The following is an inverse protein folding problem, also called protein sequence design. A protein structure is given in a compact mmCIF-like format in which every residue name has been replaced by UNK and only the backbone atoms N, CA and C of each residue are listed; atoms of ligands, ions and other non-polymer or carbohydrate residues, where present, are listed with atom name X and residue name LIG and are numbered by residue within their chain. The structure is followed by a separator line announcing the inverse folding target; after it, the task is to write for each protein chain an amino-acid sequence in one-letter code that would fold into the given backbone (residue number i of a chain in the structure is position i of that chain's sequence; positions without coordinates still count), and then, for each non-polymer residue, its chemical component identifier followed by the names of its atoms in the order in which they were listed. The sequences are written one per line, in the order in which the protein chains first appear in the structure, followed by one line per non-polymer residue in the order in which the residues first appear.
data_IF_217279537867
#
_entry.id   IF_217279537867
#
_cell.length_a   1.000
_cell.length_b   1.000
_cell.length_c   1.000
_cell.angle_alpha   90.00
_cell.angle_beta   90.00
_cell.angle_gamma   90.00
#
_symmetry.space_group_name_H-M   'P 1'
#
loop_
_entity.id
_entity.type
_entity.pdbx_description
1 polymer ?
#
# COMPACT_ATOMS: atom_id res chain seq x y z
N UNK A 1 -19.19 9.91 -16.54
CA UNK A 1 -18.15 10.24 -14.72
C UNK A 1 -18.42 8.64 -13.98
N UNK A 2 -17.75 7.93 -14.28
CA UNK A 2 -17.61 6.79 -13.57
C UNK A 2 -17.99 7.24 -12.00
N UNK A 3 -18.55 6.70 -10.81
CA UNK A 3 -18.47 7.64 -9.63
C UNK A 3 -17.02 6.74 -8.67
N UNK A 4 -16.65 7.53 -8.22
CA UNK A 4 -15.58 6.51 -7.13
C UNK A 4 -16.03 5.72 -5.99
N UNK A 5 -15.21 4.45 -5.88
CA UNK A 5 -15.84 3.38 -5.65
C UNK A 5 -15.55 3.19 -4.18
N UNK A 6 -16.91 2.31 -3.21
CA UNK A 6 -16.14 2.22 -1.70
C UNK A 6 -15.12 1.81 -1.52
N UNK A 7 -14.47 2.00 -0.48
CA UNK A 7 -13.37 1.28 0.12
C UNK A 7 -13.57 0.04 0.48
N UNK A 8 -14.51 -0.57 0.98
CA UNK A 8 -14.72 -1.32 1.54
C UNK A 8 -15.58 -2.71 0.56
N UNK A 9 -16.44 -1.95 -0.25
CA UNK A 9 -16.85 -2.85 -1.11
C UNK A 9 -17.33 -2.13 -2.56
N UNK A 10 -17.66 -2.81 -3.72
CA UNK A 10 -17.29 -2.45 -5.07
C UNK A 10 -18.92 -1.65 -5.45
N UNK A 11 -19.53 -0.80 -4.59
CA UNK A 11 -21.22 -0.05 -4.66
C UNK A 11 -20.45 1.47 -4.78
N UNK A 12 -21.03 2.21 -5.75
CA UNK A 12 -20.58 3.77 -5.50
C UNK A 12 -20.66 4.51 -4.35
N UNK A 13 -20.00 5.10 -4.00
CA UNK A 13 -19.46 5.86 -3.37
C UNK A 13 -20.33 6.98 -2.60
N UNK A 14 -21.14 7.35 -1.95
CA UNK A 14 -22.14 8.38 -1.51
C UNK A 14 -21.64 9.53 -0.74
N UNK A 15 -20.56 9.09 0.27
CA UNK A 15 -20.11 9.92 1.57
C UNK A 15 -18.86 9.53 1.65
N UNK A 16 -18.19 10.80 2.52
CA UNK A 16 -16.34 10.92 2.35
C UNK A 16 -15.78 10.72 3.76
N UNK A 17 -15.22 10.43 4.48
CA UNK A 17 -14.39 10.44 5.58
C UNK A 17 -14.26 12.02 6.03
N UNK A 18 -15.09 12.63 6.63
CA UNK A 18 -14.79 14.15 7.45
C UNK A 18 -13.80 14.72 7.40
N UNK A 19 -12.70 13.72 8.40
CA UNK A 19 -11.49 14.08 8.51
C UNK A 19 -10.43 14.56 7.63
N UNK A 20 -10.34 13.37 6.37
CA UNK A 20 -9.22 13.74 5.50
C UNK A 20 -9.90 13.92 4.42
N UNK A 21 -11.11 13.95 4.43
CA UNK A 21 -11.98 14.02 2.60
C UNK A 21 -10.90 12.90 1.56
N UNK A 22 -10.21 12.22 1.53
CA UNK A 22 -9.71 11.08 0.63
C UNK A 22 -10.58 10.26 0.49
N UNK A 23 -10.82 9.44 1.76
CA UNK A 23 -11.38 8.14 1.73
C UNK A 23 -13.20 8.33 1.17
N UNK A 24 -13.47 7.32 0.90
CA UNK A 24 -15.11 7.12 -0.24
C UNK A 24 -15.62 5.96 0.73
N UNK A 25 -16.60 5.94 1.33
CA UNK A 25 -17.72 5.11 1.49
C UNK A 25 -18.85 5.05 0.67
N UNK A 26 -19.69 3.99 0.56
CA UNK A 26 -21.19 3.68 0.22
C UNK A 26 -22.07 3.90 1.59
N UNK A 27 -21.65 3.99 2.37
CA UNK A 27 -22.71 3.44 3.65
C UNK A 27 -22.06 4.25 4.79
N UNK A 28 -22.28 4.46 6.04
CA UNK A 28 -21.79 4.77 7.27
C UNK A 28 -21.40 3.16 7.69
N UNK A 29 -21.77 2.28 7.58
CA UNK A 29 -22.04 0.86 7.91
C UNK A 29 -20.31 0.34 7.62
N UNK A 30 -19.92 0.82 5.99
CA UNK A 30 -18.87 0.86 4.78
C UNK A 30 -17.47 1.36 6.13
N UNK A 31 -17.74 2.86 6.90
CA UNK A 31 -17.47 3.75 7.25
C UNK A 31 -16.42 3.44 7.82
N UNK A 32 -17.88 2.42 9.03
CA UNK A 32 -17.04 2.07 10.70
C UNK A 32 -16.38 0.39 10.43
N UNK A 33 -16.97 -0.08 9.57
CA UNK A 33 -16.15 -1.68 9.29
C UNK A 33 -14.66 -1.44 8.66
N UNK A 34 -14.41 -0.21 7.49
CA UNK A 34 -13.02 0.42 7.38
C UNK A 34 -12.22 0.82 8.23
N UNK A 35 -12.81 1.70 9.51
CA UNK A 35 -12.27 2.62 10.52
C UNK A 35 -11.03 1.92 10.81
N UNK A 36 -10.94 0.59 11.65
CA UNK A 36 -9.88 0.30 12.01
C UNK A 36 -8.47 0.42 11.30
N UNK A 37 -8.38 -0.16 10.22
CA UNK A 37 -7.48 0.27 9.20
C UNK A 37 -7.27 1.51 8.84
N UNK A 38 -8.21 2.04 8.27
CA UNK A 38 -8.36 3.90 7.89
C UNK A 38 -7.93 4.76 9.29
N UNK A 39 -8.19 4.45 10.29
CA UNK A 39 -7.45 5.33 10.73
C UNK A 39 -6.25 4.95 11.12
N UNK A 40 -4.90 4.78 10.66
CA UNK A 40 -3.77 3.91 10.94
C UNK A 40 -3.19 5.14 9.69
N UNK A 41 -3.93 5.46 9.06
CA UNK A 41 -3.21 6.51 7.90
C UNK A 41 -4.02 7.68 7.95
N UNK A 42 -5.30 7.90 8.15
CA UNK A 42 -6.13 9.30 8.29
C UNK A 42 -5.88 10.64 8.40
N UNK A 43 -5.21 9.93 9.90
CA UNK A 43 -4.04 11.46 10.06
C UNK A 43 -3.25 11.94 9.38
N UNK A 44 -2.42 11.17 8.76
CA UNK A 44 -1.35 11.24 8.05
C UNK A 44 -1.41 11.38 6.38
N UNK A 45 -2.66 11.22 5.66
CA UNK A 45 -3.61 11.67 4.88
C UNK A 45 -4.03 13.44 4.71
N UNK A 46 -4.92 13.45 6.05
CA UNK A 46 -5.19 14.75 5.97
C UNK A 46 -3.86 15.59 6.21
N UNK A 47 -3.11 15.53 6.70
CA UNK A 47 -1.56 16.01 6.90
C UNK A 47 -0.77 16.17 5.13
N UNK A 48 -0.78 15.14 4.61
CA UNK A 48 -0.33 14.85 3.12
C UNK A 48 -1.19 16.11 1.84
N UNK A 49 -1.19 16.95 1.41
CA UNK A 49 -1.48 17.36 0.64
C UNK A 49 -1.16 17.65 -0.52
N UNK A 50 -1.87 18.01 -2.05
CA UNK A 50 -1.06 17.82 -3.25
C UNK A 50 -0.39 19.23 -3.37
N UNK A 51 -0.61 19.68 -2.89
CA UNK A 51 -0.27 21.60 -2.97
C UNK A 51 0.60 21.64 -1.77
N UNK A 52 1.00 20.59 -1.05
CA UNK A 52 1.94 21.05 -0.88
C UNK A 52 3.17 19.82 -0.99
N UNK A 53 3.17 19.48 -2.27
CA UNK A 53 4.38 18.82 -2.73
C UNK A 53 5.79 19.62 -3.14
N UNK A 54 6.57 18.91 -2.92
CA UNK A 54 8.07 19.55 -2.89
C UNK A 54 8.29 19.94 -4.53
N UNK A 55 8.61 21.04 -4.58
CA UNK A 55 8.97 21.56 -5.96
C UNK A 55 10.22 21.00 -6.23
N UNK A 56 10.15 19.82 -7.46
CA UNK A 56 12.00 19.39 -7.72
C UNK A 56 12.58 20.50 -8.03
N UNK A 57 14.08 20.15 -7.40
CA UNK A 57 15.43 20.72 -8.13
C UNK A 57 15.77 20.42 -9.31
N UNK A 58 15.52 19.64 -9.93
CA UNK A 58 16.00 19.10 -11.34
C UNK A 58 14.13 18.68 -12.06
N UNK A 59 14.77 18.67 -13.56
CA UNK A 59 13.86 18.11 -14.45
C UNK A 59 13.76 16.82 -14.04
N UNK A 60 14.72 15.98 -13.55
CA UNK A 60 14.98 14.45 -13.57
C UNK A 60 14.59 14.11 -12.21
N UNK A 61 14.34 15.07 -11.45
CA UNK A 61 13.63 14.68 -10.06
C UNK A 61 11.76 14.94 -9.59
N UNK A 62 11.28 14.33 -9.14
CA UNK A 62 10.19 13.95 -8.71
C UNK A 62 9.99 13.65 -7.55
N UNK A 63 8.16 13.59 -6.86
CA UNK A 63 7.73 13.38 -5.78
C UNK A 63 6.62 13.20 -5.78
N UNK A 64 6.39 11.85 -4.99
CA UNK A 64 5.33 11.24 -5.05
C UNK A 64 4.87 10.64 -4.11
N UNK A 65 3.20 10.81 -3.31
CA UNK A 65 3.23 10.01 -2.13
C UNK A 65 3.32 9.01 -2.10
N UNK A 66 3.84 8.49 -1.14
CA UNK A 66 4.24 6.48 -0.56
C UNK A 66 3.85 6.73 0.76
N UNK A 67 4.09 5.69 1.13
CA UNK A 67 3.40 5.03 2.54
C UNK A 67 4.70 4.26 3.51
N UNK A 68 5.23 4.98 3.96
CA UNK A 68 6.44 5.03 5.16
C UNK A 68 5.90 4.26 6.11
N UNK A 69 6.56 2.77 6.53
CA UNK A 69 6.35 1.84 7.90
C UNK A 69 7.59 1.97 8.67
N UNK A 70 7.74 2.84 9.42
CA UNK A 70 8.82 4.02 10.07
C UNK A 70 9.26 2.88 11.48
N UNK A 71 10.16 1.72 11.81
CA UNK A 71 9.76 0.96 13.04
C UNK A 71 9.82 1.42 13.82
N UNK A 72 10.16 2.64 14.47
CA UNK A 72 10.68 3.78 15.75
C UNK A 72 8.98 3.88 15.91
N UNK A 73 7.98 4.32 14.87
CA UNK A 73 6.69 4.54 14.93
C UNK A 73 5.62 3.81 15.32
N UNK A 74 4.27 4.09 15.31
CA UNK A 74 3.29 3.01 16.13
C UNK A 74 2.40 2.58 14.70
N UNK A 75 2.35 3.73 13.68
CA UNK A 75 1.65 3.52 12.31
C UNK A 75 2.49 4.22 11.16
N UNK A 76 1.93 3.64 10.19
CA UNK A 76 2.17 3.81 8.93
C UNK A 76 2.22 5.26 8.47
N UNK A 77 2.68 6.21 7.88
CA UNK A 77 2.34 7.45 7.17
C UNK A 77 3.10 7.51 5.75
N UNK A 78 1.99 8.72 5.58
CA UNK A 78 2.35 9.31 4.01
C UNK A 78 3.31 10.02 4.38
N UNK A 79 4.45 9.96 2.61
CA UNK A 79 5.76 10.72 2.49
C UNK A 79 5.77 11.18 1.47
N UNK A 80 6.13 12.30 1.15
CA UNK A 80 7.07 12.68 -0.43
C UNK A 80 8.18 11.44 -0.76
N UNK A 81 8.02 10.72 -1.31
CA UNK A 81 9.17 10.33 -1.38
C UNK A 81 9.34 10.53 -3.19
N UNK A 82 10.76 10.91 -2.95
CA UNK A 82 11.58 11.49 -4.05
C UNK A 82 11.94 10.21 -5.28
N UNK A 83 12.16 10.87 -6.54
CA UNK A 83 12.38 9.99 -7.48
C UNK A 83 13.27 10.15 -8.01
N UNK A 84 14.04 9.77 -8.94
CA UNK A 84 14.93 10.20 -9.68
C UNK A 84 15.27 9.53 -11.41
N UNK A 85 15.05 10.32 -12.35
CA UNK A 85 14.94 9.70 -13.43
C UNK A 85 16.46 8.96 -13.57
N UNK A 86 16.60 7.81 -13.87
CA UNK A 86 17.76 6.84 -14.28
C UNK A 86 18.18 6.05 -15.64
N UNK A 87 18.84 5.74 -16.29
CA UNK A 87 19.03 4.82 -17.59
C UNK A 87 19.33 3.49 -16.58
N UNK A 88 18.78 2.84 -16.54
CA UNK A 88 18.38 1.22 -16.26
C UNK A 88 17.98 0.72 -17.42
N UNK A 89 19.63 -0.69 -17.76
CA UNK A 89 19.54 -1.47 -18.96
C UNK A 89 18.82 -0.72 -20.64
N UNK A 90 19.75 0.18 -20.44
CA UNK A 90 18.91 1.08 -21.93
C UNK A 90 17.94 1.63 -21.67
N UNK A 91 17.17 1.73 -20.66
CA UNK A 91 15.79 2.58 -20.49
C UNK A 91 15.59 3.65 -19.68
N UNK A 92 14.91 4.92 -19.28
CA UNK A 92 15.16 5.42 -18.62
C UNK A 92 13.74 5.07 -17.91
N UNK A 93 14.01 5.33 -16.38
CA UNK A 93 12.74 4.99 -15.29
C UNK A 93 13.07 5.37 -14.24
N UNK A 94 11.65 6.18 -13.65
CA UNK A 94 11.80 6.86 -12.34
C UNK A 94 11.97 6.03 -11.28
N UNK A 95 13.17 5.92 -10.33
CA UNK A 95 13.98 4.90 -9.17
C UNK A 95 13.46 6.20 -8.29
N UNK A 96 12.80 5.89 -7.10
CA UNK A 96 12.82 6.25 -5.34
C UNK A 96 14.15 6.26 -4.72
N UNK A 97 14.22 7.04 -4.65
CA UNK A 97 15.41 7.75 -3.28
C UNK A 97 14.87 6.92 -1.77
N UNK A 98 15.48 5.59 -1.65
CA UNK A 98 15.46 5.41 -0.82
C UNK A 98 16.31 4.92 0.62
N UNK A 99 17.43 6.52 0.77
CA UNK A 99 18.32 6.23 1.18
C UNK A 99 17.39 7.35 2.30
N UNK A 100 16.91 8.19 2.36
CA UNK A 100 16.47 9.52 3.39
C UNK A 100 15.80 8.05 4.26
N UNK A 101 15.22 7.26 4.00
CA UNK A 101 14.25 6.11 5.00
C UNK A 101 15.18 5.16 5.40
N UNK A 102 16.38 5.24 5.09
CA UNK A 102 17.21 4.12 5.30
C UNK A 102 17.17 2.13 5.04
N UNK A 103 16.17 2.78 4.05
CA UNK A 103 15.77 1.06 3.38
C UNK A 103 16.91 0.64 2.59
N UNK A 104 17.61 1.22 2.14
CA UNK A 104 18.85 0.84 0.88
C UNK A 104 20.18 1.53 2.13
N UNK A 105 20.28 1.89 3.51
CA UNK A 105 21.92 2.85 3.60
C UNK A 105 22.56 1.65 3.80
N UNK A 106 22.38 0.50 4.03
CA UNK A 106 23.43 0.01 5.16
C UNK A 106 23.27 -1.71 4.82
N UNK A 107 22.96 -2.33 3.54
CA UNK A 107 22.33 -3.66 3.26
C UNK A 107 22.44 -3.35 1.79
N UNK A 108 22.97 -4.82 1.20
CA UNK A 108 22.61 -4.75 -0.46
C UNK A 108 21.60 -5.86 -0.98
N UNK A 109 20.59 -6.65 0.46
CA UNK A 109 19.59 -7.32 -0.26
C UNK A 109 18.39 -6.53 0.04
N UNK A 110 17.81 -6.30 -1.03
CA UNK A 110 16.55 -5.07 -1.20
C UNK A 110 15.84 -5.97 -2.04
N UNK A 111 14.71 -6.53 -1.25
CA UNK A 111 13.95 -7.52 -2.07
C UNK A 111 12.39 -6.60 -2.66
N UNK A 112 11.80 -6.60 -3.54
CA UNK A 112 10.73 -5.78 -4.13
C UNK A 112 9.57 -7.08 -4.52
N UNK A 113 8.15 -6.53 -3.88
CA UNK A 113 7.03 -7.16 -4.39
C UNK A 113 5.91 -6.25 -5.17
N UNK A 114 4.93 -7.03 -5.76
CA UNK A 114 4.13 -6.00 -6.87
C UNK A 114 2.91 -6.62 -6.19
N UNK A 115 2.04 -5.17 -6.10
CA UNK A 115 0.74 -5.69 -5.74
C UNK A 115 -0.48 -4.81 -7.36
N UNK A 116 -1.45 -5.94 -7.61
CA UNK A 116 -2.13 -5.54 -8.73
C UNK A 116 -3.66 -5.22 -8.35
N UNK A 117 -4.10 -6.59 -7.14
CA UNK A 117 -4.98 -6.64 -7.09
C UNK A 117 -5.19 -7.05 -5.42
N UNK A 118 -6.95 -6.64 -5.43
CA UNK A 118 -7.18 -7.35 -3.97
C UNK A 118 -7.87 -7.91 -4.31
N UNK A 119 -7.39 -9.51 -3.85
CA UNK A 119 -8.06 -10.76 -4.53
C UNK A 119 -9.00 -10.90 -3.17
N UNK A 120 -9.85 -10.22 -2.19
CA UNK A 120 -10.75 -10.13 -1.25
C UNK A 120 -12.18 -9.34 -2.29
N UNK A 121 -11.66 -7.99 -2.78
CA UNK A 121 -12.41 -7.29 -2.93
C UNK A 121 -12.76 -7.45 -5.00
N UNK A 122 -11.72 -8.33 -5.70
CA UNK A 122 -11.98 -8.67 -7.02
C UNK A 122 -11.45 -7.55 -7.92
N UNK A 123 -10.69 -6.53 -7.25
CA UNK A 123 -10.73 -4.99 -7.43
C UNK A 123 -9.12 -5.27 -8.18
N UNK A 124 -8.61 -4.61 -9.30
CA UNK A 124 -8.00 -4.16 -10.13
C UNK A 124 -7.35 -3.50 -9.89
N UNK A 125 -6.04 -2.77 -9.38
CA UNK A 125 -5.43 -1.46 -9.18
C UNK A 125 -5.84 -0.64 -10.92
N UNK A 126 -5.04 0.80 -11.21
CA UNK A 126 -5.30 1.21 -12.38
C UNK A 126 -3.86 1.39 -12.35
N UNK A 127 -2.85 1.18 -11.45
CA UNK A 127 -1.22 1.06 -11.03
C UNK A 127 -1.01 0.20 -10.15
N UNK A 128 0.78 0.32 -10.55
CA UNK A 128 1.40 -0.80 -9.62
C UNK A 128 1.91 -0.73 -8.22
N UNK A 129 1.51 -1.03 -7.01
CA UNK A 129 2.08 -0.46 -5.71
C UNK A 129 3.11 -1.78 -5.57
N UNK A 130 4.80 -0.99 -5.35
CA UNK A 130 5.76 -1.98 -5.10
C UNK A 130 6.24 -1.54 -3.71
N UNK A 131 6.41 -3.06 -2.82
CA UNK A 131 6.72 -2.71 -1.28
C UNK A 131 7.71 -2.84 -1.52
N UNK A 132 8.78 -2.20 -0.69
CA UNK A 132 10.60 -2.19 -0.61
C UNK A 132 10.78 -2.73 0.39
N UNK A 133 11.78 -3.66 0.81
CA UNK A 133 11.95 -3.69 2.34
C UNK A 133 13.33 -4.89 2.47
N UNK A 134 13.95 -4.74 3.22
CA UNK A 134 15.58 -5.51 3.29
C UNK A 134 14.76 -6.96 3.31
N UNK A 135 15.63 -8.06 2.35
CA UNK A 135 15.15 -9.55 2.86
C UNK A 135 15.64 -10.16 3.48
N UNK A 136 16.73 -9.74 4.04
CA UNK A 136 17.54 -10.78 5.38
C UNK A 136 16.79 -9.68 6.61
N UNK A 137 15.53 -9.27 6.58
CA UNK A 137 15.65 -8.59 7.81
C UNK A 137 15.09 -9.58 9.19
N UNK A 138 15.05 -10.65 9.15
CA UNK A 138 15.17 -11.80 9.87
C UNK A 138 16.51 -11.60 10.60
N UNK A 139 17.25 -12.02 10.29
CA UNK A 139 18.86 -12.20 10.28
C UNK A 139 19.74 -11.13 10.46
N UNK A 140 19.10 -10.29 9.60
CA UNK A 140 20.34 -8.71 9.73
C UNK A 140 20.62 -7.94 10.91
N UNK A 141 19.67 -7.90 11.54
CA UNK A 141 19.95 -7.00 13.18
C UNK A 141 18.50 -6.47 12.53
N UNK A 142 17.75 -6.37 12.45
CA UNK A 142 16.41 -5.32 11.58
C UNK A 142 15.36 -5.27 13.04
N UNK A 143 15.41 -3.92 13.16
CA UNK A 143 14.02 -3.84 14.60
C UNK A 143 12.65 -4.61 14.28
N UNK A 144 11.89 -4.94 15.17
CA UNK A 144 10.58 -5.04 14.72
C UNK A 144 9.93 -3.78 14.28
N UNK A 145 8.94 -4.14 13.39
CA UNK A 145 8.34 -3.01 12.41
C UNK A 145 7.41 -2.51 12.97
N UNK A 146 7.27 -1.48 14.19
CA UNK A 146 5.62 -1.14 15.32
C UNK A 146 4.95 -0.64 14.28
N UNK A 147 5.19 0.12 13.19
CA UNK A 147 4.43 0.46 12.63
C UNK A 147 3.19 -0.31 11.46
N UNK A 148 3.76 -1.50 10.80
CA UNK A 148 3.50 -2.41 10.56
C UNK A 148 2.15 -3.73 11.16
N UNK A 149 2.52 -3.71 12.55
CA UNK A 149 2.22 -4.50 13.41
C UNK A 149 0.62 -4.00 13.55
N UNK A 150 -0.14 -3.05 13.69
CA UNK A 150 -1.28 -3.02 13.69
C UNK A 150 -2.08 -3.27 12.45
N UNK A 151 -1.12 -3.55 11.63
CA UNK A 151 -2.14 -5.01 10.60
C UNK A 151 -2.27 -5.84 10.82
N UNK A 152 -1.76 -6.36 12.00
CA UNK A 152 -1.69 -7.97 11.95
C UNK A 152 -1.40 -9.10 11.31
N UNK A 153 0.41 -8.58 10.27
CA UNK A 153 0.78 -9.42 9.76
C UNK A 153 0.87 -11.11 10.44
N UNK A 154 1.42 -11.38 9.18
CA UNK A 154 1.47 -12.97 9.32
C UNK A 154 3.03 -13.48 9.92
N UNK A 155 4.07 -12.50 9.35
CA UNK A 155 5.62 -12.39 9.62
C UNK A 155 5.61 -11.05 10.46
N UNK A 156 6.39 -11.21 11.26
CA UNK A 156 7.10 -10.11 11.68
C UNK A 156 8.24 -9.70 11.59
N UNK A 157 7.37 -8.32 10.49
CA UNK A 157 8.57 -7.38 9.97
C UNK A 157 9.39 -6.78 10.61
N UNK A 158 10.45 -6.49 9.82
CA UNK A 158 11.22 -5.72 10.71
C UNK A 158 12.59 -4.65 9.49
N UNK A 159 13.06 -3.81 10.11
CA UNK A 159 13.23 -2.75 9.01
C UNK A 159 12.64 -2.01 8.66
N UNK A 160 13.22 -0.66 8.00
CA UNK A 160 12.10 -0.08 7.25
C UNK A 160 11.79 -0.35 5.99
N UNK A 161 9.90 -0.25 5.77
CA UNK A 161 9.72 -0.52 4.47
C UNK A 161 8.89 0.31 3.83
N UNK A 162 8.80 0.65 2.75
CA UNK A 162 8.00 1.50 1.99
C UNK A 162 7.33 1.11 0.68
N UNK A 163 6.07 1.57 0.31
CA UNK A 163 5.01 1.36 -0.34
C UNK A 163 4.95 2.52 -1.47
N UNK A 164 5.02 2.75 -2.70
CA UNK A 164 4.75 3.58 -3.75
C UNK A 164 4.78 3.00 -4.50
N UNK A 165 3.74 3.81 -5.56
CA UNK A 165 3.11 3.45 -7.13
C UNK A 165 3.90 4.01 -8.28
N UNK A 166 3.68 2.87 -9.07
CA UNK A 166 4.31 2.99 -10.45
C UNK A 166 3.28 2.92 -11.53
N UNK A 167 2.98 3.84 -12.61
CA UNK A 167 2.03 3.85 -13.78
C UNK A 167 1.97 2.57 -14.60
N UNK A 168 0.57 2.12 -14.50
CA UNK A 168 0.50 0.92 -14.83
C UNK A 168 1.06 -0.66 -14.67
N UNK A 169 0.11 -1.36 -15.61
CA UNK A 169 0.25 -2.54 -14.65
C UNK A 169 1.53 -4.22 -15.34
N UNK A 170 2.27 -3.16 -16.46
CA UNK A 170 2.94 -4.08 -17.42
C UNK A 170 4.23 -4.77 -16.33
N UNK A 171 4.86 -5.28 -17.38
CA UNK A 171 6.73 -5.85 -16.39
C UNK A 171 7.40 -4.97 -16.56
N UNK A 172 7.38 -4.10 -17.17
CA UNK A 172 8.51 -2.57 -17.66
C UNK A 172 7.53 -1.41 -16.64
N UNK A 173 7.81 -1.08 -15.94
CA UNK A 173 7.29 0.34 -15.33
C UNK A 173 8.27 0.99 -15.03
N UNK A 174 7.80 2.53 -15.70
CA UNK A 174 8.74 3.28 -15.81
C UNK A 174 8.52 4.93 -15.00
N UNK A 175 7.35 5.02 -14.90
CA UNK A 175 7.25 6.25 -14.12
C UNK A 175 6.28 5.92 -13.19
N UNK A 176 6.32 6.63 -11.95
CA UNK A 176 6.01 7.28 -10.52
C UNK A 176 4.88 7.51 -10.58
N UNK A 177 4.06 6.99 -9.60
CA UNK A 177 2.54 7.33 -9.47
C UNK A 177 2.13 7.73 -8.07
N UNK A 178 1.39 8.52 -7.92
CA UNK A 178 0.76 8.88 -6.01
C UNK A 178 -0.07 8.10 -5.63
N UNK A 179 0.65 7.44 -4.54
CA UNK A 179 -0.50 6.75 -3.59
C UNK A 179 -1.55 7.35 -3.09
N UNK A 180 -2.83 6.77 -2.88
CA UNK A 180 -3.73 7.65 -1.88
C UNK A 180 -4.46 6.59 -1.00
N UNK A 181 -5.75 6.83 -0.31
CA UNK A 181 -5.99 5.63 1.26
C UNK A 181 -6.63 5.00 0.14
N UNK A 182 -7.32 4.69 -1.06
CA UNK A 182 -7.71 3.64 -2.07
C UNK A 182 -6.75 2.09 -2.25
N UNK A 183 -5.43 2.76 -2.31
CA UNK A 183 -4.46 1.55 -2.45
C UNK A 183 -4.08 1.19 -1.39
N UNK A 184 -4.37 1.57 0.05
CA UNK A 184 -4.01 0.77 1.05
C UNK A 184 -4.76 -0.19 1.93
N UNK A 185 -5.77 -0.53 1.41
CA UNK A 185 -6.49 -1.87 1.83
C UNK A 185 -5.67 -3.15 0.80
N UNK A 186 -5.44 -2.51 -0.08
CA UNK A 186 -4.74 -4.11 -0.61
C UNK A 186 -2.97 -3.85 0.19
N UNK A 187 -2.59 -2.74 0.31
CA UNK A 187 -1.27 -2.97 0.94
C UNK A 187 -1.70 -4.04 2.84
N UNK A 188 -2.83 -3.95 3.00
CA UNK A 188 -3.03 -4.17 4.52
C UNK A 188 -3.17 -5.98 4.31
N UNK A 189 -4.17 -6.01 3.09
CA UNK A 189 -4.52 -7.55 2.46
C UNK A 189 -3.11 -8.39 1.96
N UNK A 190 -2.32 -7.40 1.55
CA UNK A 190 -0.86 -7.90 1.29
C UNK A 190 0.18 -8.74 2.76
N UNK A 191 0.14 -7.46 3.88
CA UNK A 191 0.82 -8.05 4.35
C UNK A 191 0.12 -9.25 5.42
N UNK A 192 -0.76 -9.23 5.51
CA UNK A 192 -1.63 -9.84 6.09
C UNK A 192 -1.66 -11.73 5.23
N UNK A 193 -1.77 -11.78 3.75
CA UNK A 193 -1.22 -12.97 3.40
C UNK A 193 0.36 -13.10 2.48
N UNK A 194 1.02 -12.44 3.16
CA UNK A 194 2.44 -12.86 2.79
C UNK A 194 3.19 -13.88 3.67
N UNK A 195 3.75 -14.47 2.56
CA UNK A 195 3.93 -16.08 3.21
C UNK A 195 3.39 -17.21 3.33
N UNK A 196 2.03 -16.84 3.14
CA UNK A 196 0.87 -18.10 3.12
C UNK A 196 1.28 -19.13 1.37
N UNK A 197 1.71 -20.40 1.55
CA UNK A 197 1.73 -21.14 0.35
C UNK A 197 0.42 -21.11 -0.80
N UNK A 198 -0.50 -20.33 -0.52
CA UNK A 198 -1.34 -20.05 -1.33
C UNK A 198 -1.39 -19.18 -2.08
N UNK A 199 -1.04 -19.47 -4.02
CA UNK A 199 -0.68 -18.98 -4.39
C UNK A 199 -1.59 -17.14 -4.17
N UNK A 200 -0.55 -16.24 -4.11
CA UNK A 200 -0.37 -14.63 -4.43
C UNK A 200 -0.89 -14.37 -6.20
N UNK A 201 -1.14 -15.72 -6.47
CA UNK A 201 -1.81 -15.90 -7.89
C UNK A 201 -3.34 -15.22 -7.74
N UNK A 202 -3.34 -14.20 -7.70
CA UNK A 202 -4.32 -13.48 -8.97
C UNK A 202 -6.40 -14.07 -8.71
N UNK A 203 -6.43 -15.39 -8.05
CA UNK A 203 -7.83 -15.90 -8.55
C UNK A 203 -8.59 -15.27 -7.07
N UNK A 204 -9.89 -15.21 -7.66
CA UNK A 204 -10.67 -14.58 -6.50
C UNK A 204 -10.63 -15.16 -5.91
N UNK A 205 -10.93 -15.23 -4.50
CA UNK A 205 -11.27 -16.64 -3.18
C UNK A 205 -12.74 -16.32 -3.83
N UNK A 206 -12.17 -18.13 -3.47
CA UNK A 206 -13.75 -19.09 -3.63
C UNK A 206 -14.72 -18.85 -2.67
N UNK A 207 -15.95 -19.42 -3.00
CA UNK A 207 -16.94 -18.97 -1.51
C UNK A 207 -16.05 -20.38 -0.59
N UNK A 208 -15.22 -21.19 -0.98
CA UNK A 208 -14.87 -22.39 0.06
C UNK A 208 -13.74 -21.84 0.65
N UNK A 209 -12.76 -20.82 0.19
CA UNK A 209 -12.20 -20.33 0.71
C UNK A 209 -12.43 -19.18 1.70
N UNK A 210 -13.38 -18.56 1.12
CA UNK A 210 -14.06 -17.45 2.36
C UNK A 210 -14.78 -18.02 3.40
N UNK A 211 -15.52 -19.55 3.28
CA UNK A 211 -15.85 -20.22 4.38
C UNK A 211 -15.11 -21.22 5.46
N UNK A 212 -13.56 -20.94 4.97
CA UNK A 212 -12.41 -21.79 5.60
C UNK A 212 -11.62 -20.51 6.32
N UNK A 213 -11.74 -19.26 6.21
CA UNK A 213 -11.03 -18.14 6.77
C UNK A 213 -11.95 -18.05 8.28
N UNK A 214 -11.18 -17.84 9.11
CA UNK A 214 -10.98 -17.44 10.56
C UNK A 214 -12.69 -16.70 10.79
N UNK A 215 -13.14 -16.42 11.44
CA UNK A 215 -14.53 -15.02 10.99
C UNK A 215 -14.12 -14.07 11.79
N UNK A 216 -13.00 -13.89 12.31
CA UNK A 216 -12.35 -12.24 12.42
C UNK A 216 -11.92 -12.26 11.03
N UNK A 217 -11.29 -12.93 10.23
CA UNK A 217 -10.82 -12.06 8.81
C UNK A 217 -12.02 -12.07 7.97
N UNK A 218 -13.05 -12.58 8.12
CA UNK A 218 -14.12 -12.38 7.53
C UNK A 218 -15.10 -11.23 7.33
N UNK A 219 -14.90 -10.90 9.13
CA UNK A 219 -15.30 -9.74 9.35
C UNK A 219 -14.14 -7.86 9.06
N UNK A 220 -13.26 -8.27 8.13
CA UNK A 220 -13.00 -7.20 7.49
C UNK A 220 -12.87 -7.31 6.10
N UNK A 221 -13.86 -7.75 5.73
CA UNK A 221 -14.17 -7.27 4.36
C UNK A 221 -15.98 -7.62 3.79
N UNK A 222 -16.14 -7.55 3.46
CA UNK A 222 -17.84 -7.95 2.20
C UNK A 222 -17.34 -8.95 1.85
N UNK A 223 -18.51 -10.25 1.92
CA UNK A 223 -18.13 -10.95 0.67
C UNK A 223 -19.11 -10.46 -0.20
N UNK A 224 -18.63 -10.45 -1.44
CA UNK A 224 -19.30 -9.95 -2.73
C UNK A 224 -19.88 -11.28 -3.38
N UNK A 225 -21.35 -11.69 -3.01
CA UNK A 225 -22.22 -12.47 -3.95
C UNK A 225 -21.84 -12.87 -5.16
N UNK A 226 -21.33 -13.45 -6.29
CA UNK A 226 -21.67 -13.54 -7.68
C UNK A 226 -22.78 -13.88 -7.70
#
# INVERSE_FOLDING_TARGET
MAGTLCEICNNTATQRCSACSQSRYCTRDCQKSGWPKHKLLCGSAKAIRLEDRPTPASPNTFFRRAILFEPAESKPRFVWLKFNLQEVDGRYEEVPDLTEHQIADDKEDIDHRRIHNNPVLGKQLHHTIRVRYRDNFLADGSKPNKAANPLKPKIDWRGPMVCYAMKGLSATLKESDDLDLSDFPFIVQWFKVFGDSRPLQTSLLTDADWERMPPAERADGVAVKI
#
